data_IF_706914499348
#
_entry.id   IF_706914499348
#
_cell.length_a   1.000
_cell.length_b   1.000
_cell.length_c   1.000
_cell.angle_alpha   90.00
_cell.angle_beta   90.00
_cell.angle_gamma   90.00
#
_symmetry.space_group_name_H-M   'P 1'
#
loop_
_entity.id
_entity.type
_entity.pdbx_description
1 polymer ?
#
# COMPACT_ATOMS: atom_id res chain seq x y z
N UNK A 1 14.14 -1.98 21.79
CA UNK A 1 13.61 -1.42 20.87
C UNK A 1 12.33 -1.09 21.51
N UNK A 2 12.15 0.31 21.62
CA UNK A 2 10.37 0.95 21.88
C UNK A 2 9.52 1.20 20.73
N UNK A 3 8.78 0.61 20.51
CA UNK A 3 7.21 1.18 20.16
C UNK A 3 6.64 2.33 20.77
N UNK A 4 6.88 2.80 20.11
CA UNK A 4 6.46 4.67 20.64
C UNK A 4 4.99 4.71 20.06
N UNK A 5 4.29 5.49 20.90
CA UNK A 5 2.89 6.08 20.00
C UNK A 5 2.97 8.03 20.25
N UNK A 6 2.70 8.36 18.95
CA UNK A 6 2.77 9.78 18.17
C UNK A 6 1.49 10.43 18.76
N UNK A 7 1.31 11.92 19.04
CA UNK A 7 0.00 12.95 19.38
C UNK A 7 -1.18 12.62 18.70
N UNK A 8 -1.19 11.67 17.93
CA UNK A 8 -2.11 11.40 16.97
C UNK A 8 -2.57 10.03 17.46
N UNK A 9 -2.05 9.44 18.22
CA UNK A 9 -2.51 7.84 18.83
C UNK A 9 -1.88 6.95 17.93
N UNK A 10 -1.07 7.17 17.17
CA UNK A 10 -0.80 6.13 16.21
C UNK A 10 0.49 5.15 16.92
N UNK A 11 1.06 4.21 16.60
CA UNK A 11 2.48 3.66 16.98
C UNK A 11 3.49 3.78 15.87
N UNK A 12 4.87 3.78 16.42
CA UNK A 12 5.89 3.95 15.50
C UNK A 12 6.71 3.34 16.02
N UNK A 13 7.72 2.82 14.80
CA UNK A 13 9.79 2.66 15.58
C UNK A 13 10.13 3.17 14.25
N UNK A 14 11.22 3.66 15.11
CA UNK A 14 12.19 4.03 13.81
C UNK A 14 13.08 3.24 13.55
N UNK A 15 13.34 1.97 14.07
CA UNK A 15 14.45 1.15 13.83
C UNK A 15 13.51 -0.16 13.10
N UNK A 16 12.18 -0.56 13.69
CA UNK A 16 11.93 -1.51 12.93
C UNK A 16 10.46 -1.55 12.77
N UNK A 17 10.33 -2.45 11.77
CA UNK A 17 8.58 -2.58 11.66
C UNK A 17 7.95 -3.08 12.40
N UNK A 18 6.29 -2.70 12.38
CA UNK A 18 5.39 -3.17 13.54
C UNK A 18 5.08 -3.84 13.28
N UNK A 19 5.30 -4.81 12.44
CA UNK A 19 5.17 -6.54 12.45
C UNK A 19 3.59 -6.80 11.45
N UNK A 20 3.61 -7.65 10.85
CA UNK A 20 2.32 -7.93 9.78
C UNK A 20 1.57 -9.21 9.86
N UNK A 21 0.04 -9.39 10.47
CA UNK A 21 -0.03 -8.18 11.38
C UNK A 21 0.35 -8.53 12.72
N UNK A 22 0.15 -7.07 13.60
CA UNK A 22 0.42 -6.90 14.91
C UNK A 22 -0.59 -6.42 15.84
N UNK A 23 -0.70 -6.35 16.76
CA UNK A 23 -1.74 -5.26 17.50
C UNK A 23 -1.59 -4.23 17.17
N UNK A 24 -0.43 -3.13 17.29
CA UNK A 24 0.17 -2.11 16.54
C UNK A 24 -0.05 -1.70 15.34
N UNK A 25 -0.33 -2.67 14.44
CA UNK A 25 -0.26 -2.54 13.33
C UNK A 25 -1.99 -2.45 13.09
N UNK A 26 -2.63 -3.23 13.40
CA UNK A 26 -4.28 -3.57 13.17
C UNK A 26 -4.91 -2.30 14.07
N UNK A 27 -4.39 -1.77 15.33
CA UNK A 27 -4.76 -0.37 15.11
C UNK A 27 -4.10 0.70 14.82
N UNK A 28 -3.09 0.90 14.36
CA UNK A 28 -3.02 1.93 13.05
C UNK A 28 -3.75 2.03 11.63
N UNK A 29 -4.11 0.68 11.45
CA UNK A 29 -4.87 0.68 10.51
C UNK A 29 -6.55 1.19 10.59
N UNK A 30 -7.36 0.64 11.93
CA UNK A 30 -8.30 1.47 12.17
C UNK A 30 -8.31 2.99 12.19
N UNK A 31 -7.33 3.43 12.97
CA UNK A 31 -7.11 4.75 13.16
C UNK A 31 -6.99 5.95 11.59
N UNK A 32 -6.26 5.14 10.57
CA UNK A 32 -5.88 5.57 9.52
C UNK A 32 -7.42 5.32 8.46
N UNK A 33 -7.92 4.51 8.57
CA UNK A 33 -9.36 4.13 8.28
C UNK A 33 -10.53 5.06 8.50
N UNK A 34 -10.24 5.23 9.57
CA UNK A 34 -11.19 6.21 10.05
C UNK A 34 -11.12 7.71 9.92
N UNK A 35 -9.58 7.72 9.40
CA UNK A 35 -9.69 9.31 9.07
C UNK A 35 -9.36 9.72 7.83
N UNK A 36 -9.60 8.39 6.76
CA UNK A 36 -9.17 8.48 5.57
C UNK A 36 -11.20 8.80 5.19
N UNK A 37 -11.94 8.12 6.06
CA UNK A 37 -13.42 7.74 5.89
C UNK A 37 -14.24 8.71 6.17
N UNK A 38 -13.96 9.19 7.40
CA UNK A 38 -14.48 10.79 8.57
C UNK A 38 -14.07 11.89 7.19
N UNK A 39 -12.82 12.22 7.18
CA UNK A 39 -12.46 13.45 6.68
C UNK A 39 -12.13 13.63 5.09
N UNK A 40 -12.27 12.28 4.56
CA UNK A 40 -11.97 12.35 2.94
C UNK A 40 -12.93 11.93 2.30
N UNK A 41 -14.39 10.78 2.69
CA UNK A 41 -15.15 10.10 1.85
C UNK A 41 -14.54 8.98 1.42
N UNK A 42 -13.59 8.09 1.95
CA UNK A 42 -13.22 7.32 1.15
C UNK A 42 -14.16 5.86 2.01
N UNK A 43 -14.21 4.61 1.30
CA UNK A 43 -14.56 3.59 1.55
C UNK A 43 -14.18 2.71 2.71
N UNK A 44 -14.67 1.54 3.17
CA UNK A 44 -13.63 0.61 4.21
C UNK A 44 -13.13 -0.09 2.71
N UNK A 45 -13.50 -0.27 1.92
CA UNK A 45 -13.02 -1.26 0.45
C UNK A 45 -12.06 -0.35 0.08
N UNK A 46 -12.06 0.77 -0.54
CA UNK A 46 -10.94 1.67 -1.07
C UNK A 46 -10.09 1.29 -0.14
N UNK A 47 -10.25 1.63 1.55
CA UNK A 47 -8.73 1.74 2.31
C UNK A 47 -8.46 0.08 2.30
N UNK A 48 -9.22 -0.52 2.68
CA UNK A 48 -8.45 -2.15 2.59
C UNK A 48 -7.97 -2.33 1.21
N UNK A 49 -8.17 -2.18 0.05
CA UNK A 49 -7.32 -2.20 -0.96
C UNK A 49 -6.27 -1.34 -0.85
N UNK A 50 -6.28 -0.08 -0.75
CA UNK A 50 -4.62 0.57 -0.29
C UNK A 50 -3.72 -0.48 0.86
N UNK A 51 -4.50 -0.84 1.65
CA UNK A 51 -4.35 -1.30 3.18
C UNK A 51 -3.44 -2.64 3.03
N UNK A 52 -4.12 -2.99 1.43
CA UNK A 52 -3.29 -4.64 1.68
C UNK A 52 -1.68 -4.41 0.93
N UNK A 53 -1.27 -2.87 0.52
CA UNK A 53 -0.02 -2.66 0.10
C UNK A 53 0.67 -2.12 1.26
N UNK A 54 0.08 -1.17 2.01
CA UNK A 54 0.87 -0.66 3.19
C UNK A 54 1.39 -1.60 4.33
N UNK A 55 0.51 -3.15 4.23
CA UNK A 55 0.96 -4.37 5.24
C UNK A 55 2.39 -4.54 4.67
N UNK A 56 2.77 -4.46 3.34
CA UNK A 56 4.27 -4.73 2.92
C UNK A 56 5.39 -3.65 2.61
N UNK A 57 4.54 -2.44 2.33
CA UNK A 57 5.76 -1.36 2.38
C UNK A 57 5.86 -0.75 3.39
N UNK A 58 5.45 -0.57 4.70
CA UNK A 58 5.72 0.07 5.81
C UNK A 58 5.31 -0.68 7.02
N UNK A 59 4.26 -1.92 7.15
CA UNK A 59 3.22 -2.40 8.32
C UNK A 59 3.00 -1.37 8.79
N UNK A 60 2.09 -0.54 8.34
CA UNK A 60 1.67 0.32 9.34
C UNK A 60 1.96 1.31 9.98
N UNK A 61 3.44 1.46 9.89
CA UNK A 61 4.46 2.53 10.76
C UNK A 61 4.75 3.72 9.50
N UNK A 62 4.34 4.83 10.70
CA UNK A 62 3.94 6.00 9.79
C UNK A 62 5.19 6.26 9.45
N UNK A 63 6.65 6.30 10.77
CA UNK A 63 7.48 6.68 10.29
C UNK A 63 8.71 5.74 9.85
N UNK A 64 8.43 4.58 8.62
CA UNK A 64 8.88 3.81 8.06
C UNK A 64 9.64 4.56 7.42
N UNK A 65 11.19 4.34 6.91
CA UNK A 65 11.77 5.10 6.01
C UNK A 65 12.60 3.23 5.21
N UNK A 66 12.65 3.45 4.07
CA UNK A 66 13.46 1.77 3.57
C UNK A 66 14.45 1.54 4.09
N UNK A 67 15.31 0.54 4.35
CA UNK A 67 16.10 -0.25 5.36
C UNK A 67 15.99 0.02 6.49
N UNK A 68 15.42 0.46 6.78
CA UNK A 68 15.30 1.08 8.39
C UNK A 68 16.55 2.55 8.38
N UNK A 69 16.74 3.10 7.88
CA UNK A 69 17.57 4.33 7.66
C UNK A 69 16.91 5.38 8.37
N UNK A 70 17.60 6.42 8.63
CA UNK A 70 17.13 7.50 9.78
C UNK A 70 16.91 8.55 8.97
N UNK A 71 15.92 9.67 9.58
CA UNK A 71 15.61 11.14 8.85
C UNK A 71 16.44 11.53 7.97
N UNK A 72 17.46 11.93 9.02
CA UNK A 72 18.66 12.88 8.05
C UNK A 72 19.45 11.81 6.89
N UNK A 73 19.25 10.88 6.84
CA UNK A 73 19.54 9.88 5.71
C UNK A 73 18.60 10.07 4.81
N UNK A 74 17.26 9.98 4.59
CA UNK A 74 16.39 10.11 3.50
C UNK A 74 16.10 12.23 3.35
N UNK A 75 16.25 12.91 4.28
CA UNK A 75 16.58 14.38 3.78
C UNK A 75 18.18 14.58 2.92
N UNK A 76 19.31 13.91 3.49
CA UNK A 76 20.67 13.86 2.38
C UNK A 76 20.30 13.25 1.27
N UNK A 77 19.56 12.21 0.68
CA UNK A 77 19.19 11.54 0.10
C UNK A 77 17.88 11.86 -0.71
N UNK A 78 17.32 13.01 -0.79
CA UNK A 78 15.99 13.26 -1.36
C UNK A 78 15.32 13.15 -1.87
N UNK A 79 16.48 13.01 -2.97
CA UNK A 79 15.60 12.81 -4.62
C UNK A 79 16.43 11.34 -4.76
N UNK A 80 16.69 10.22 -3.89
CA UNK A 80 17.29 9.58 -4.53
C UNK A 80 16.14 8.02 -4.22
N UNK A 81 16.39 6.93 -4.65
CA UNK A 81 15.27 5.65 -4.53
C UNK A 81 14.90 5.41 -2.92
N UNK A 82 14.95 6.41 -2.23
CA UNK A 82 14.42 5.63 -0.71
C UNK A 82 12.92 5.95 -0.95
N UNK A 83 12.60 4.80 0.27
CA UNK A 83 10.59 4.97 0.31
C UNK A 83 10.91 5.50 1.57
N UNK A 84 9.38 6.58 1.69
CA UNK A 84 9.14 6.99 3.05
C UNK A 84 7.78 6.78 3.79
N UNK A 85 7.22 6.66 4.58
CA UNK A 85 6.18 6.83 5.23
C UNK A 85 5.08 5.56 4.58
N UNK A 86 3.57 5.28 5.03
CA UNK A 86 2.92 4.47 4.72
C UNK A 86 3.16 3.51 3.62
N UNK A 87 2.98 4.38 2.51
CA UNK A 87 2.77 4.37 0.69
C UNK A 87 4.06 4.11 0.35
N UNK A 88 5.55 4.13 0.64
CA UNK A 88 7.02 4.02 0.55
C UNK A 88 6.81 5.42 -0.40
N UNK A 89 6.39 6.70 -0.65
CA UNK A 89 7.07 7.43 -1.47
C UNK A 89 8.31 7.32 -1.75
N UNK A 90 8.90 7.16 -2.66
CA UNK A 90 9.73 7.82 -3.18
C UNK A 90 9.68 8.51 -4.84
N UNK A 91 10.59 9.52 -4.44
CA UNK A 91 11.93 9.32 -4.14
C UNK A 91 11.01 10.28 -2.37
N UNK A 92 12.05 10.48 -0.98
CA UNK A 92 11.66 11.38 -0.11
C UNK A 92 10.96 12.54 -0.37
N UNK A 93 11.77 13.01 -1.77
CA UNK A 93 10.49 14.26 -1.86
C UNK A 93 9.42 14.55 -1.82
N UNK A 94 8.78 13.60 -2.42
CA UNK A 94 7.51 13.19 -2.46
C UNK A 94 6.65 13.54 -1.28
N UNK A 95 6.95 13.22 -0.25
CA UNK A 95 6.08 13.36 1.05
C UNK A 95 7.24 14.39 1.83
N UNK A 96 8.54 14.36 1.98
CA UNK A 96 9.45 15.11 3.42
C UNK A 96 9.06 16.63 2.77
N UNK A 97 9.28 16.91 1.52
CA UNK A 97 8.99 18.46 0.94
C UNK A 97 8.11 19.06 0.47
N UNK A 98 7.34 18.19 0.08
CA UNK A 98 5.89 18.64 0.26
C UNK A 98 5.30 18.63 1.50
N UNK A 99 5.97 18.18 2.49
CA UNK A 99 5.03 18.56 3.79
C UNK A 99 5.75 19.86 4.16
N UNK A 100 6.98 19.76 4.11
CA UNK A 100 8.15 20.89 4.99
C UNK A 100 7.45 22.15 4.42
N UNK A 101 6.83 22.03 3.04
CA UNK A 101 6.14 23.70 2.38
C UNK A 101 5.09 23.80 2.36
N UNK A 102 4.01 22.63 3.49
CA UNK A 102 2.96 23.17 3.81
C UNK A 102 3.28 23.68 5.42
N UNK A 103 4.72 23.65 6.05
CA UNK A 103 4.34 23.49 7.25
C UNK A 103 3.98 22.52 8.19
N UNK A 104 3.92 21.01 7.56
CA UNK A 104 3.36 20.03 7.89
C UNK A 104 4.65 19.11 8.64
N UNK A 105 4.32 18.61 9.69
CA UNK A 105 5.47 16.92 9.90
C UNK A 105 4.95 16.02 9.43
N UNK A 106 5.85 15.67 7.93
CA UNK A 106 6.04 14.06 7.41
C UNK A 106 5.62 12.97 7.95
N UNK A 107 5.80 12.57 9.77
CA UNK A 107 6.48 11.92 10.00
C UNK A 107 4.87 11.67 10.89
N UNK A 108 3.15 12.60 10.99
CA UNK A 108 2.00 12.54 11.25
C UNK A 108 0.74 12.05 10.49
N UNK A 109 0.49 10.29 11.00
CA UNK A 109 -0.27 9.61 9.39
C UNK A 109 -1.74 10.95 8.95
N UNK A 110 -2.08 12.15 10.07
CA UNK A 110 -2.80 13.10 9.50
C UNK A 110 -1.99 13.82 8.41
N UNK A 111 -1.38 13.99 7.84
CA UNK A 111 -0.18 14.87 7.21
C UNK A 111 0.11 13.26 5.90
N UNK A 112 0.09 12.25 6.10
CA UNK A 112 0.31 11.23 5.28
C UNK A 112 -1.28 11.24 4.21
N UNK A 113 -1.75 11.00 5.34
CA UNK A 113 -3.85 11.20 4.41
C UNK A 113 -3.93 12.17 4.13
N UNK A 114 -3.44 13.39 3.77
CA UNK A 114 -3.49 14.53 3.42
C UNK A 114 -2.57 14.64 1.93
N UNK A 115 -1.59 14.12 2.06
CA UNK A 115 -1.08 13.77 0.57
C UNK A 115 -1.46 12.82 -0.03
N UNK A 116 -2.29 11.42 0.26
CA UNK A 116 -2.87 10.82 -0.33
C UNK A 116 -4.27 11.46 -1.00
N UNK A 117 -4.82 12.04 -0.31
CA UNK A 117 -5.79 13.01 -0.85
C UNK A 117 -5.88 14.08 -2.17
N UNK A 118 -4.32 14.84 -1.67
CA UNK A 118 -3.43 15.84 -2.67
C UNK A 118 -3.46 15.06 -3.79
N UNK A 119 -2.99 13.59 -4.02
CA UNK A 119 -2.67 12.86 -5.05
C UNK A 119 -4.16 12.25 -5.59
N UNK A 120 -5.02 11.47 -4.88
CA UNK A 120 -6.16 11.65 -4.84
C UNK A 120 -6.95 12.48 -6.01
N UNK A 121 -7.05 13.80 -5.50
CA UNK A 121 -7.58 15.09 -6.37
C UNK A 121 -6.69 15.32 -7.35
N UNK A 122 -5.41 14.80 -7.99
CA UNK A 122 -4.58 15.46 -8.90
C UNK A 122 -3.71 16.80 -8.49
N UNK A 123 -3.57 17.21 -7.63
CA UNK A 123 -3.14 17.90 -6.97
C UNK A 123 -1.38 18.12 -7.02
N UNK A 124 -1.71 16.45 -6.67
CA UNK A 124 0.01 15.83 -7.29
C UNK A 124 -0.18 14.89 -8.73
N UNK A 125 0.56 14.86 -9.61
CA UNK A 125 1.13 14.56 -10.69
C UNK A 125 0.93 12.76 -10.44
N UNK A 126 0.07 12.35 -9.44
CA UNK A 126 -0.10 10.67 -9.38
C UNK A 126 -1.01 10.25 -10.72
N UNK A 127 -0.69 9.67 -11.73
CA UNK A 127 -1.82 9.50 -13.09
C UNK A 127 -1.86 7.80 -12.03
N UNK A 128 -3.29 7.71 -11.60
CA UNK A 128 -3.97 6.37 -11.04
C UNK A 128 -3.64 5.30 -12.65
N UNK A 129 -4.36 5.81 -13.86
CA UNK A 129 -4.22 4.68 -14.83
C UNK A 129 -3.65 5.53 -15.96
N UNK A 130 -3.13 4.37 -16.44
CA UNK A 130 -2.27 4.28 -17.98
C UNK A 130 -2.33 3.20 -18.97
N UNK A 131 -3.06 3.81 -20.21
CA UNK A 131 -3.64 3.13 -20.92
C UNK A 131 -2.91 1.75 -21.42
N UNK A 132 -1.25 1.63 -21.29
CA UNK A 132 -0.32 0.12 -21.74
C UNK A 132 -0.59 -0.54 -20.37
N UNK A 133 -1.25 -0.29 -18.98
CA UNK A 133 -1.30 -1.10 -18.17
C UNK A 133 -2.50 -1.23 -17.70
N UNK A 134 -3.64 -1.19 -18.46
CA UNK A 134 -5.18 -1.94 -18.51
C UNK A 134 -5.04 -2.92 -18.82
N UNK A 135 -3.97 -3.36 -20.01
CA UNK A 135 -4.09 -4.34 -20.67
C UNK A 135 -3.51 -5.48 -19.82
N UNK A 136 -2.64 -5.31 -18.89
CA UNK A 136 -2.19 -6.35 -17.88
C UNK A 136 -3.57 -6.61 -16.55
N UNK A 137 -3.83 -5.49 -16.39
CA UNK A 137 -5.08 -5.68 -15.42
C UNK A 137 -6.20 -6.37 -16.08
N UNK A 138 -6.73 -6.38 -17.23
CA UNK A 138 -7.46 -7.18 -18.12
C UNK A 138 -6.49 -8.59 -17.97
N UNK A 139 -5.95 -8.62 -18.49
CA UNK A 139 -5.02 -10.20 -18.03
C UNK A 139 -4.98 -10.78 -16.90
N UNK A 140 -5.23 -10.13 -16.02
CA UNK A 140 -5.07 -10.80 -14.15
C UNK A 140 -6.35 -11.11 -14.25
N UNK A 141 -7.31 -10.10 -14.29
CA UNK A 141 -7.96 -9.72 -13.12
C UNK A 141 -9.55 -10.52 -14.15
N UNK A 142 -9.44 -10.89 -15.56
CA UNK A 142 -10.72 -11.29 -16.44
C UNK A 142 -11.80 -10.58 -16.83
N UNK A 143 -10.86 -9.16 -16.86
CA UNK A 143 -11.29 -8.27 -18.05
C UNK A 143 -12.77 -7.20 -17.89
N UNK A 144 -12.36 -6.92 -16.70
CA UNK A 144 -14.09 -5.51 -16.79
C UNK A 144 -13.15 -4.56 -16.59
N UNK A 145 -14.14 -3.61 -16.73
CA UNK A 145 -13.20 -2.04 -16.86
C UNK A 145 -12.57 -1.89 -14.95
N UNK A 146 -10.97 -1.17 -15.43
CA UNK A 146 -10.46 -1.26 -14.47
C UNK A 146 -11.06 0.40 -14.05
N UNK A 147 -10.39 0.75 -12.31
CA UNK A 147 -10.82 2.23 -12.13
C UNK A 147 -9.67 2.95 -13.08
N UNK A 148 -10.82 3.87 -13.50
CA UNK A 148 -9.46 4.80 -14.49
C UNK A 148 -9.44 6.33 -13.37
N UNK A 149 -9.67 6.20 -12.25
CA UNK A 149 -8.90 7.82 -11.34
C UNK A 149 -9.10 7.06 -9.86
N UNK A 150 -8.18 7.63 -8.98
CA UNK A 150 -7.92 7.16 -7.68
C UNK A 150 -9.17 7.10 -6.95
N UNK A 151 -10.02 8.44 -7.35
CA UNK A 151 -11.08 8.23 -6.79
C UNK A 151 -12.05 7.41 -6.86
N UNK A 152 -12.55 6.54 -7.97
CA UNK A 152 -13.26 5.56 -8.30
C UNK A 152 -12.39 4.14 -7.49
N UNK A 153 -11.57 5.06 -7.04
CA UNK A 153 -10.56 3.23 -6.75
C UNK A 153 -11.21 3.51 -5.01
N UNK A 154 -10.67 4.71 -4.78
CA UNK A 154 -10.62 5.23 -2.93
C UNK A 154 -12.25 4.62 -2.23
N UNK A 155 -13.54 5.00 -3.37
CA UNK A 155 -14.73 4.77 -3.33
C UNK A 155 -15.31 3.38 -3.62
N UNK A 156 -14.46 2.73 -4.18
CA UNK A 156 -15.03 1.66 -4.57
C UNK A 156 -15.96 0.50 -3.58
N UNK A 157 -16.67 0.04 -3.68
CA UNK A 157 -17.64 -1.20 -3.18
C UNK A 157 -16.89 -2.58 -3.80
N UNK A 158 -17.59 -4.16 -3.11
CA UNK A 158 -17.34 -5.00 -2.85
C UNK A 158 -18.50 -5.31 -4.38
N UNK A 159 -19.01 -4.99 -4.59
CA UNK A 159 -20.14 -4.99 -6.15
C UNK A 159 -19.25 -4.69 -7.28
N UNK A 160 -18.53 -3.61 -7.11
CA UNK A 160 -18.16 -3.25 -8.46
C UNK A 160 -16.69 -3.81 -8.74
N UNK A 161 -15.48 -4.15 -7.87
CA UNK A 161 -14.61 -4.73 -8.02
C UNK A 161 -13.89 -6.17 -6.74
N UNK A 162 -13.62 -6.92 -7.66
CA UNK A 162 -13.35 -8.06 -6.52
C UNK A 162 -12.21 -7.95 -5.70
N UNK A 163 -11.43 -8.39 -4.64
CA UNK A 163 -9.88 -8.01 -3.91
C UNK A 163 -9.32 -8.36 -4.68
N UNK A 164 -9.21 -9.57 -5.63
CA UNK A 164 -7.91 -9.30 -6.89
C UNK A 164 -7.52 -8.22 -7.10
N UNK A 165 -9.14 -7.57 -7.96
CA UNK A 165 -9.18 -6.74 -9.21
C UNK A 165 -8.39 -5.02 -8.24
N UNK A 166 -9.27 -4.82 -6.66
CA UNK A 166 -8.61 -3.92 -5.87
C UNK A 166 -7.19 -4.34 -5.78
N UNK A 167 -6.31 -5.08 -5.27
CA UNK A 167 -5.51 -5.61 -5.19
C UNK A 167 -4.19 -5.18 -6.35
N UNK A 168 -4.63 -6.19 -7.96
CA UNK A 168 -4.13 -5.46 -9.12
C UNK A 168 -4.39 -3.95 -9.49
N UNK A 169 -5.35 -2.91 -9.31
CA UNK A 169 -5.33 -1.79 -9.49
C UNK A 169 -4.11 -1.07 -8.80
N UNK A 170 -4.12 -0.75 -7.20
CA UNK A 170 -2.86 -0.64 -6.71
C UNK A 170 -1.58 -0.68 -7.24
N UNK A 171 -1.45 -2.08 -7.21
CA UNK A 171 0.07 -2.05 -7.59
C UNK A 171 0.59 -1.89 -9.44
N UNK A 172 -0.62 -2.06 -9.94
CA UNK A 172 -0.34 -1.46 -11.34
C UNK A 172 -0.03 -0.19 -11.51
N UNK A 173 -1.30 0.64 -11.29
CA UNK A 173 -1.75 1.67 -10.94
C UNK A 173 -0.89 3.05 -10.33
N UNK A 174 -0.51 3.01 -8.85
CA UNK A 174 0.16 3.18 -8.08
C UNK A 174 1.78 2.97 -7.92
N UNK A 175 1.66 1.81 -7.21
CA UNK A 175 2.90 1.23 -7.10
C UNK A 175 3.99 1.31 -8.22
N UNK A 176 3.24 0.70 -9.04
CA UNK A 176 4.37 0.34 -10.20
C UNK A 176 5.26 0.02 -10.49
N UNK A 177 5.77 -1.24 -9.25
CA UNK A 177 6.74 -1.99 -9.64
C UNK A 177 7.79 -2.39 -10.92
N UNK A 178 9.07 -2.91 -11.16
CA UNK A 178 9.53 -3.39 -12.29
C UNK A 178 8.83 -5.01 -12.64
N UNK A 179 8.56 -5.26 -11.43
CA UNK A 179 8.11 -7.34 -11.49
C UNK A 179 6.39 -6.57 -11.16
N UNK A 180 6.07 -5.78 -11.59
CA UNK A 180 4.28 -5.65 -11.92
C UNK A 180 3.66 -6.70 -13.03
N UNK A 181 4.32 -7.56 -13.86
CA UNK A 181 3.84 -8.74 -14.32
C UNK A 181 3.76 -9.45 -13.47
N UNK A 182 4.07 -9.97 -12.51
CA UNK A 182 4.49 -11.45 -11.63
C UNK A 182 2.57 -11.29 -11.00
N UNK A 183 1.81 -12.35 -11.28
CA UNK A 183 0.92 -12.17 -11.25
C UNK A 183 0.38 -12.90 -9.66
N UNK A 184 1.56 -14.14 -9.23
CA UNK A 184 1.41 -13.97 -7.39
C UNK A 184 1.61 -12.74 -6.79
N UNK A 185 1.90 -11.70 -6.79
CA UNK A 185 1.80 -10.41 -6.01
C UNK A 185 0.25 -10.15 -5.96
N UNK A 186 -0.20 -9.85 -7.40
CA UNK A 186 -1.66 -9.96 -7.17
C UNK A 186 -2.60 -10.32 -6.53
N UNK A 187 -2.83 -12.21 -6.21
CA UNK A 187 -3.30 -12.78 -5.69
C UNK A 187 -2.63 -12.66 -4.04
N UNK A 188 -1.24 -12.45 -3.45
CA UNK A 188 -1.18 -12.17 -2.03
C UNK A 188 -2.03 -10.99 -1.53
N UNK A 189 -2.03 -9.89 -2.41
CA UNK A 189 -2.39 -9.02 -1.57
C UNK A 189 -4.02 -9.12 -2.16
N UNK A 190 -4.66 -9.43 -2.93
CA UNK A 190 -6.04 -10.55 -2.74
C UNK A 190 -6.12 -10.24 -1.22
N UNK A 191 -5.91 -11.98 -0.89
CA UNK A 191 -6.07 -12.16 0.93
C UNK A 191 -5.80 -10.89 1.83
N UNK A 192 -4.70 -9.92 1.66
CA UNK A 192 -4.71 -9.16 2.14
C UNK A 192 -5.72 -7.56 2.27
N UNK A 193 -6.61 -7.84 0.91
CA UNK A 193 -7.71 -6.85 0.74
C UNK A 193 -8.72 -7.36 1.56
N UNK A 194 -8.92 -8.71 1.55
CA UNK A 194 -10.11 -9.26 2.58
C UNK A 194 -9.82 -9.12 3.58
N UNK A 195 -8.70 -9.72 3.85
CA UNK A 195 -8.31 -9.87 5.76
C UNK A 195 -8.64 -7.93 6.74
N UNK A 196 -7.80 -6.98 5.62
CA UNK A 196 -8.06 -5.57 6.00
C UNK A 196 -9.73 -4.90 5.74
N UNK A 197 -9.85 -5.45 4.31
CA UNK A 197 -11.47 -4.99 4.68
C UNK A 197 -12.22 -5.46 6.45
N UNK A 198 -12.06 -6.89 6.61
CA UNK A 198 -12.72 -7.62 8.03
C UNK A 198 -12.47 -6.75 8.78
N UNK A 199 -11.02 -6.06 9.30
CA UNK A 199 -10.18 -5.36 10.34
C UNK A 199 -11.10 -4.12 10.24
N UNK A 200 -11.10 -3.36 8.87
CA UNK A 200 -11.60 -1.80 8.99
C UNK A 200 -13.47 -2.45 9.65
N UNK A 201 -14.17 -3.00 9.54
CA UNK A 201 -15.55 -3.16 9.32
C UNK A 201 -15.75 -3.95 10.78
N UNK A 202 -14.83 -3.93 11.48
CA UNK A 202 -14.93 -4.07 12.75
C UNK A 202 -15.54 -5.77 12.98
N UNK A 203 -15.58 -6.74 11.74
CA UNK A 203 -15.74 -8.23 11.56
C UNK A 203 -14.70 -8.85 12.66
N UNK A 204 -14.94 -10.28 13.33
CA UNK A 204 -14.09 -10.59 14.04
C UNK A 204 -12.49 -10.87 13.60
N UNK A 205 -11.87 -10.94 14.01
CA UNK A 205 -10.62 -10.53 13.55
C UNK A 205 -10.38 -11.52 12.33
N UNK A 206 -9.85 -12.12 11.67
CA UNK A 206 -9.94 -13.18 10.63
C UNK A 206 -8.66 -13.87 10.90
N UNK A 207 -8.26 -14.78 10.29
CA UNK A 207 -7.01 -16.10 9.86
C UNK A 207 -5.90 -14.91 9.46
N UNK A 208 -5.32 -14.06 9.69
CA UNK A 208 -4.07 -13.45 8.84
C UNK A 208 -3.55 -14.27 7.73
N UNK A 209 -3.33 -13.84 6.82
CA UNK A 209 -3.35 -14.26 5.27
C UNK A 209 -1.95 -14.72 5.74
N UNK A 210 -1.38 -15.93 4.93
CA UNK A 210 0.21 -16.29 5.02
C UNK A 210 1.58 -15.75 4.65
N UNK A 211 2.35 -15.09 5.79
CA UNK A 211 2.86 -13.90 5.43
C UNK A 211 4.25 -14.98 4.49
N UNK A 212 4.57 -15.05 3.56
CA UNK A 212 5.69 -15.93 2.79
C UNK A 212 6.76 -14.78 2.82
N UNK A 213 8.03 -15.65 3.33
CA UNK A 213 9.38 -14.81 3.46
C UNK A 213 10.12 -13.89 1.79
N UNK A 214 10.26 -13.36 1.87
CA UNK A 214 11.11 -12.66 0.78
C UNK A 214 11.43 -14.01 -0.10
N UNK A 215 11.23 -13.81 -1.29
CA UNK A 215 12.50 -14.79 -2.47
C UNK A 215 11.24 -16.27 -2.49
N UNK A 216 10.64 -16.15 -1.61
CA UNK A 216 9.46 -17.66 -1.25
C UNK A 216 9.12 -18.01 -2.50
N UNK A 217 9.51 -19.16 -3.76
CA UNK A 217 8.32 -19.19 -5.38
C UNK A 217 7.20 -19.57 -4.39
N UNK A 218 6.34 -19.23 -5.41
CA UNK A 218 4.94 -19.11 -5.28
C UNK A 218 4.71 -20.43 -6.61
N UNK A 219 4.71 -21.32 -6.44
CA UNK A 219 3.76 -22.11 -7.08
C UNK A 219 2.80 -21.90 -7.80
N UNK A 220 2.34 -21.49 -8.85
CA UNK A 220 1.46 -21.58 -9.72
C UNK A 220 -0.18 -22.01 -9.40
N UNK A 221 -1.49 -22.08 -9.23
CA UNK A 221 -2.07 -22.81 -9.25
C UNK A 221 -2.21 -23.94 -10.43
N UNK A 222 -2.27 -25.50 -9.78
CA UNK A 222 -1.85 -26.29 -10.72
C UNK A 222 -3.30 -26.31 -11.71
N UNK A 223 -3.27 -25.37 -13.35
CA UNK A 223 -4.50 -25.00 -14.42
C UNK A 223 -3.39 -25.44 -15.51
N UNK A 224 -3.58 -26.09 -16.68
CA UNK A 224 -3.08 -26.14 -17.40
C UNK A 224 -2.02 -26.04 -17.76
N UNK A 225 -1.17 -26.95 -18.84
CA UNK A 225 0.73 -27.25 -18.92
C UNK A 225 1.10 -25.98 -20.17
N UNK A 226 1.11 -24.90 -19.46
CA UNK A 226 2.15 -23.91 -19.95
C UNK A 226 3.24 -23.37 -18.98
N UNK A 227 3.97 -24.02 -19.25
CA UNK A 227 5.77 -23.12 -18.96
C UNK A 227 6.04 -23.02 -17.52
N UNK A 228 6.12 -23.78 -16.61
CA UNK A 228 7.06 -23.80 -15.66
C UNK A 228 8.05 -22.91 -15.71
N UNK A 229 8.26 -21.51 -15.57
CA UNK A 229 9.44 -20.90 -15.05
C UNK A 229 9.75 -20.46 -13.40
N UNK A 230 10.43 -20.64 -13.05
CA UNK A 230 10.50 -19.99 -11.34
C UNK A 230 10.21 -19.16 -11.63
N UNK A 231 9.64 -18.35 -10.39
CA UNK A 231 9.36 -17.23 -10.14
C UNK A 231 10.06 -16.66 -9.10
N UNK A 232 11.39 -16.24 -9.24
CA UNK A 232 12.09 -15.61 -7.93
C UNK A 232 11.07 -14.78 -7.42
N UNK A 233 11.14 -14.44 -6.64
CA UNK A 233 10.30 -13.17 -5.45
C UNK A 233 11.92 -12.29 -5.47
N UNK A 234 11.98 -11.08 -5.96
CA UNK A 234 12.47 -10.26 -5.47
C UNK A 234 11.65 -8.81 -4.66
N UNK A 235 12.01 -8.68 -3.25
CA UNK A 235 11.38 -7.85 -2.52
C UNK A 235 11.54 -6.69 -3.63
N UNK A 236 10.18 -5.88 -3.40
CA UNK A 236 9.86 -4.97 -3.70
C UNK A 236 10.59 -3.31 -3.30
N UNK A 237 11.95 -3.77 -3.77
CA UNK A 237 13.30 -2.48 -3.89
C UNK A 237 13.38 -2.41 -5.47
N UNK A 238 12.67 -0.68 -5.23
CA UNK A 238 12.69 -0.27 -6.33
C UNK A 238 14.80 0.80 -6.73
N UNK A 239 14.74 0.20 -7.50
CA UNK A 239 16.08 0.67 -7.93
C UNK A 239 15.87 2.74 -8.52
#
# INVERSE_FOLDING_TARGET
MAILQDTEGFYYSTDEYLGNPSDYAIHNARLLASMLINNYGWTDYGCAGVFSAISFESQFNPQCIEGRRSEEYARAHINDAVGVGYVQWTPPYNIITWSDDRGLDWKLSSTQCQKLEAERNREDVQYFTSPYRIQYWQTYTGGTTPPYTMIEYTTATPEQWTALQMAAAWILFYERPESQYNVSNYQRNEEWVTYWYQVITGQPLPTPPTVYPPGTPIEPPSGDGRSKMPIYFYPMFRR
#
